data_IF_609823753394
#
_entry.id   IF_609823753394
#
_cell.length_a   1.000
_cell.length_b   1.000
_cell.length_c   1.000
_cell.angle_alpha   90.00
_cell.angle_beta   90.00
_cell.angle_gamma   90.00
#
_symmetry.space_group_name_H-M   'P 1'
#
loop_
_entity.id
_entity.type
_entity.pdbx_description
1 polymer ?
#
# COMPACT_ATOMS: atom_id res chain seq x y z
N UNK A 1 7.99 -10.75 1.67
CA UNK A 1 8.91 -11.07 3.40
C UNK A 1 7.80 -9.59 4.23
N UNK A 2 8.17 -10.32 5.65
CA UNK A 2 7.93 -9.58 6.76
C UNK A 2 8.91 -9.59 7.90
N UNK A 3 8.32 -8.17 8.69
CA UNK A 3 9.27 -8.00 9.73
C UNK A 3 7.84 -8.14 11.05
N UNK A 4 8.11 -8.89 11.92
CA UNK A 4 7.79 -8.86 13.26
C UNK A 4 8.77 -8.05 13.95
N UNK A 5 7.90 -7.35 14.56
CA UNK A 5 7.85 -6.43 16.01
C UNK A 5 8.06 -6.68 16.83
N UNK A 6 8.18 -7.14 18.36
CA UNK A 6 8.10 -7.50 19.22
C UNK A 6 8.85 -6.70 20.63
N UNK A 7 8.57 -6.92 21.98
CA UNK A 7 9.51 -6.52 22.56
C UNK A 7 9.53 -8.36 23.05
N UNK A 8 11.11 -8.18 23.72
CA UNK A 8 11.58 -9.33 24.30
C UNK A 8 10.76 -10.03 25.11
N UNK A 9 10.38 -9.05 26.53
CA UNK A 9 9.49 -9.17 27.62
C UNK A 9 8.51 -9.89 27.16
N UNK A 10 7.76 -9.16 26.01
CA UNK A 10 6.35 -9.54 25.61
C UNK A 10 6.07 -11.00 24.94
N UNK A 11 7.49 -11.61 23.90
CA UNK A 11 7.14 -12.65 23.05
C UNK A 11 7.08 -14.03 24.17
N UNK A 12 7.20 -14.18 25.42
CA UNK A 12 7.51 -15.50 26.63
C UNK A 12 6.58 -15.71 26.91
N UNK A 13 5.17 -15.05 26.99
CA UNK A 13 4.40 -15.74 27.78
C UNK A 13 3.11 -15.41 28.09
N UNK A 14 2.69 -14.99 26.44
CA UNK A 14 1.21 -14.75 25.88
C UNK A 14 1.00 -14.63 24.39
N UNK A 15 0.23 -15.44 23.55
CA UNK A 15 -0.30 -15.11 22.63
C UNK A 15 -0.86 -13.67 22.67
N UNK A 16 -0.90 -12.68 21.35
CA UNK A 16 -1.34 -11.13 21.62
C UNK A 16 -2.28 -11.21 20.53
N UNK A 17 -2.87 -9.78 20.30
CA UNK A 17 -3.69 -9.26 18.99
C UNK A 17 -2.45 -8.73 18.14
N UNK A 18 -2.41 -8.79 16.62
CA UNK A 18 -2.16 -8.41 15.94
C UNK A 18 -2.18 -7.31 15.39
N UNK A 19 -1.28 -6.11 15.00
CA UNK A 19 -1.75 -4.80 14.41
C UNK A 19 -0.40 -5.08 13.10
N UNK A 20 -1.46 -5.06 11.89
CA UNK A 20 -0.96 -5.60 10.43
C UNK A 20 -0.98 -4.06 9.53
N UNK A 21 0.34 -3.75 9.25
CA UNK A 21 0.53 -2.85 7.81
C UNK A 21 0.86 -3.35 6.75
N UNK A 22 0.20 -3.03 5.39
CA UNK A 22 0.38 -4.02 4.10
C UNK A 22 0.89 -2.64 3.48
N UNK A 23 2.22 -2.70 2.68
CA UNK A 23 2.75 -1.34 2.14
C UNK A 23 3.51 -1.58 0.97
N UNK A 24 3.50 -0.48 -0.34
CA UNK A 24 4.39 -0.32 -1.02
C UNK A 24 5.93 0.33 -0.71
N UNK A 25 6.27 0.40 0.16
CA UNK A 25 7.59 1.32 0.14
C UNK A 25 8.66 1.06 0.80
N UNK A 26 8.30 -0.40 1.74
CA UNK A 26 9.76 -0.84 2.40
C UNK A 26 9.47 -0.63 3.73
N UNK A 27 9.28 -1.50 4.25
CA UNK A 27 8.55 -1.93 6.02
C UNK A 27 10.03 -1.31 6.77
N UNK A 28 10.76 -1.15 6.43
CA UNK A 28 12.13 -0.71 7.27
C UNK A 28 11.52 0.80 7.48
N UNK A 29 11.26 1.61 6.61
CA UNK A 29 10.86 3.05 6.47
C UNK A 29 9.32 3.22 7.10
N UNK A 30 8.43 1.89 7.40
CA UNK A 30 6.59 2.05 7.52
C UNK A 30 6.32 3.06 8.59
N UNK A 31 7.17 2.89 9.66
CA UNK A 31 6.82 3.84 10.81
C UNK A 31 7.51 5.18 10.87
N UNK A 32 7.11 5.62 9.88
CA UNK A 32 8.19 7.10 9.85
C UNK A 32 7.04 8.34 10.76
N UNK A 33 6.76 8.78 9.36
CA UNK A 33 6.13 10.43 9.76
C UNK A 33 4.67 10.42 10.35
N UNK A 34 3.98 9.18 9.50
CA UNK A 34 2.38 9.49 9.99
C UNK A 34 2.11 8.70 11.53
N UNK A 35 2.95 7.37 11.43
CA UNK A 35 2.37 6.49 12.70
C UNK A 35 3.54 6.79 13.90
N UNK A 36 3.24 5.92 14.92
CA UNK A 36 4.23 5.60 15.84
C UNK A 36 5.00 4.37 15.51
N UNK A 37 6.48 4.53 15.96
CA UNK A 37 7.23 3.45 15.70
C UNK A 37 6.43 2.09 15.88
N UNK A 38 7.00 0.91 15.13
CA UNK A 38 6.06 -0.27 15.38
C UNK A 38 6.32 -0.89 17.14
N UNK A 39 7.79 -1.16 17.40
CA UNK A 39 7.72 -1.13 19.04
C UNK A 39 7.33 -0.31 20.03
N UNK A 40 6.30 1.01 19.40
CA UNK A 40 5.85 1.83 20.08
C UNK A 40 4.45 0.95 21.00
N UNK A 41 3.94 0.18 19.80
CA UNK A 41 2.83 -0.47 19.19
C UNK A 41 2.98 -1.74 19.86
N UNK A 42 4.02 -2.65 19.70
CA UNK A 42 4.79 -3.52 20.77
C UNK A 42 4.47 -3.48 22.31
N UNK A 43 5.05 -2.07 22.65
CA UNK A 43 5.23 -1.72 23.94
C UNK A 43 4.03 -1.85 24.90
N UNK A 44 2.70 -1.68 23.95
CA UNK A 44 1.20 -1.63 24.20
C UNK A 44 0.86 -3.12 24.29
N UNK A 45 1.49 -4.30 23.97
CA UNK A 45 0.81 -5.21 23.82
C UNK A 45 -0.04 -5.95 22.67
N UNK A 46 0.60 -5.64 21.34
CA UNK A 46 0.52 -6.11 20.55
C UNK A 46 1.44 -6.32 19.49
N UNK A 47 1.42 -7.91 18.63
CA UNK A 47 2.18 -8.24 17.95
C UNK A 47 1.98 -6.89 16.44
N UNK A 48 3.14 -6.55 16.30
CA UNK A 48 2.89 -5.76 14.70
C UNK A 48 3.74 -6.41 13.72
N UNK A 49 2.84 -6.88 12.69
CA UNK A 49 3.49 -7.52 11.09
C UNK A 49 3.32 -5.49 10.25
N UNK A 50 4.30 -6.01 9.70
CA UNK A 50 4.49 -4.87 8.71
C UNK A 50 4.78 -5.58 7.30
N UNK A 51 4.13 -5.91 6.30
CA UNK A 51 4.43 -6.55 4.96
C UNK A 51 4.99 -5.55 4.02
N UNK A 52 5.68 -5.51 3.37
CA UNK A 52 5.83 -5.05 1.65
C UNK A 52 5.23 -5.79 0.72
N UNK A 53 4.03 -5.60 0.16
CA UNK A 53 3.32 -5.96 -1.08
C UNK A 53 4.12 -6.46 -2.00
N UNK A 54 3.69 -7.34 -2.47
CA UNK A 54 4.35 -8.08 -3.25
C UNK A 54 4.89 -7.24 -4.59
N UNK A 55 5.91 -8.14 -4.68
CA UNK A 55 7.13 -6.93 -5.98
C UNK A 55 7.42 -5.49 -5.60
N UNK A 56 7.06 -5.49 -4.09
CA UNK A 56 7.31 -4.15 -3.68
C UNK A 56 8.47 -4.84 -2.13
N UNK A 57 9.40 -3.08 -1.96
CA UNK A 57 10.56 -3.33 -0.80
C UNK A 57 11.48 -4.42 -0.91
N UNK A 58 10.85 -5.37 -0.07
CA UNK A 58 12.19 -7.08 0.14
C UNK A 58 11.21 -7.93 -0.16
N UNK A 59 10.01 -7.92 -0.49
CA UNK A 59 8.89 -8.53 -1.17
C UNK A 59 9.44 -9.10 -2.55
N UNK A 60 9.49 -10.72 -2.82
CA UNK A 60 9.67 -10.99 -4.06
C UNK A 60 8.45 -11.12 -5.29
N UNK A 61 8.18 -11.46 -6.08
CA UNK A 61 7.47 -11.47 -7.50
C UNK A 61 7.30 -9.83 -8.08
N UNK A 62 6.24 -9.78 -8.88
CA UNK A 62 6.19 -8.71 -9.89
C UNK A 62 4.81 -7.85 -9.09
N UNK A 63 4.97 -6.78 -8.63
CA UNK A 63 4.42 -5.78 -8.57
C UNK A 63 3.23 -5.17 -9.74
N UNK A 64 1.69 -5.95 -9.65
CA UNK A 64 0.59 -5.21 -10.37
C UNK A 64 -0.15 -4.51 -9.60
N UNK A 65 0.15 -3.42 -9.16
CA UNK A 65 -1.03 -2.41 -8.25
C UNK A 65 -1.90 -2.90 -7.39
N UNK A 66 -2.89 -2.66 -7.43
CA UNK A 66 -4.06 -3.17 -6.64
C UNK A 66 -4.59 -4.59 -7.34
N UNK A 67 -4.18 -4.83 -8.55
CA UNK A 67 -5.01 -5.66 -8.72
C UNK A 67 -4.31 -6.88 -7.89
N UNK A 68 -3.60 -7.29 -7.41
CA UNK A 68 -2.95 -8.38 -6.51
C UNK A 68 -3.54 -8.45 -4.82
N UNK A 69 -4.33 -7.47 -4.57
CA UNK A 69 -4.18 -6.57 -3.53
C UNK A 69 -5.47 -7.85 -2.56
N UNK A 70 -6.37 -8.06 -3.45
CA UNK A 70 -7.32 -9.04 -2.73
C UNK A 70 -6.94 -10.37 -2.45
N UNK A 71 -6.44 -11.05 -3.48
CA UNK A 71 -5.80 -12.40 -3.01
C UNK A 71 -4.51 -12.33 -1.64
N UNK A 72 -3.87 -11.15 -1.81
CA UNK A 72 -2.58 -11.10 -0.88
C UNK A 72 -3.13 -10.82 0.32
N UNK A 73 -3.81 -10.27 0.21
CA UNK A 73 -4.71 -9.13 1.48
C UNK A 73 -5.33 -11.06 2.31
N UNK A 74 -6.41 -11.76 1.46
CA UNK A 74 -6.59 -13.27 1.73
C UNK A 74 -5.88 -13.45 2.50
N UNK A 75 -4.62 -14.23 1.93
CA UNK A 75 -3.50 -14.69 1.93
C UNK A 75 -2.62 -14.88 3.13
N UNK A 76 -2.31 -13.16 3.46
CA UNK A 76 -1.74 -12.50 4.80
C UNK A 76 -2.25 -12.63 6.19
N UNK A 77 -4.16 -12.36 5.78
CA UNK A 77 -5.04 -12.61 7.00
C UNK A 77 -4.83 -14.16 7.83
N UNK A 78 -4.59 -14.93 6.86
CA UNK A 78 -5.05 -16.45 6.92
C UNK A 78 -3.63 -16.47 8.07
N UNK A 79 -2.23 -15.91 6.85
CA UNK A 79 -1.14 -16.92 7.62
C UNK A 79 -1.12 -15.99 9.12
N UNK A 80 -1.46 -14.48 9.12
CA UNK A 80 -1.18 -13.93 10.23
C UNK A 80 -1.88 -14.49 11.37
N UNK A 81 -3.19 -15.01 11.04
CA UNK A 81 -3.94 -15.37 12.46
C UNK A 81 -3.41 -17.11 12.59
N UNK A 82 -2.86 -17.58 11.56
CA UNK A 82 -1.93 -19.21 11.96
C UNK A 82 -0.40 -18.80 13.10
N UNK A 83 0.19 -17.13 13.09
CA UNK A 83 1.10 -17.27 13.82
C UNK A 83 0.73 -18.38 15.24
N UNK A 84 1.77 -18.68 16.04
CA UNK A 84 1.62 -19.09 17.56
C UNK A 84 1.65 -17.94 18.35
N UNK A 85 2.12 -16.70 18.06
CA UNK A 85 1.94 -15.54 18.94
C UNK A 85 0.80 -14.70 18.86
N UNK A 86 0.09 -15.22 17.66
CA UNK A 86 -1.80 -14.52 17.67
C UNK A 86 -2.09 -15.07 18.21
N UNK A 87 -3.27 -14.41 19.24
CA UNK A 87 -4.19 -14.82 20.00
C UNK A 87 -5.55 -14.73 19.31
N UNK A 88 -5.90 -14.81 17.73
CA UNK A 88 -6.62 -14.94 17.13
C UNK A 88 -7.43 -13.46 16.36
N UNK A 89 -6.76 -12.56 17.33
CA UNK A 89 -7.83 -11.09 16.97
C UNK A 89 -6.19 -10.55 16.33
N UNK A 90 -7.30 -9.37 14.92
CA UNK A 90 -6.44 -9.07 14.12
C UNK A 90 -6.95 -7.64 13.69
N UNK A 91 -6.28 -6.73 13.96
CA UNK A 91 -6.35 -5.07 13.90
C UNK A 91 -5.71 -4.52 12.20
N UNK A 92 -6.30 -3.75 11.60
CA UNK A 92 -5.25 -3.39 10.51
C UNK A 92 -5.49 -1.71 10.33
N UNK A 93 -4.13 -1.48 10.28
CA UNK A 93 -4.62 0.32 9.90
C UNK A 93 -3.00 0.64 8.88
N UNK A 94 -3.16 1.75 8.60
CA UNK A 94 -2.70 2.56 7.89
C UNK A 94 -3.63 3.05 6.84
N UNK A 95 -2.48 4.28 5.81
CA UNK A 95 -2.80 5.25 5.31
C UNK A 95 -2.61 5.31 3.94
N UNK A 96 -3.48 6.19 3.04
CA UNK A 96 -3.12 5.80 1.37
C UNK A 96 -3.20 4.21 0.65
N UNK A 97 -2.29 3.81 0.52
CA UNK A 97 -1.93 2.11 -0.39
C UNK A 97 -2.31 1.36 0.64
N UNK A 98 -1.72 1.48 1.80
CA UNK A 98 -2.14 1.23 3.27
C UNK A 98 -3.32 1.20 3.82
N UNK A 99 -4.15 1.96 3.47
CA UNK A 99 -5.52 2.44 3.70
C UNK A 99 -6.29 0.73 2.99
N UNK A 100 -6.07 1.52 1.52
CA UNK A 100 -6.92 0.72 0.55
C UNK A 100 -6.79 -1.20 0.58
N UNK A 101 -5.55 -1.50 1.53
CA UNK A 101 -5.13 -2.93 1.63
C UNK A 101 -5.69 -3.65 2.82
N UNK A 102 -6.64 -2.41 3.33
CA UNK A 102 -7.56 -3.06 4.71
C UNK A 102 -8.92 -3.00 4.40
N UNK A 103 -9.46 -2.95 2.86
CA UNK A 103 -10.88 -2.95 2.42
C UNK A 103 -11.22 -3.59 1.58
N UNK A 104 -9.80 -4.36 0.73
CA UNK A 104 -10.10 -5.55 -0.64
C UNK A 104 -9.35 -6.91 -0.22
N UNK A 105 -10.33 -7.85 -0.06
CA UNK A 105 -9.94 -9.07 0.19
C UNK A 105 -11.25 -9.73 -1.00
N UNK A 106 -10.30 -11.57 -1.28
CA UNK A 106 -11.36 -11.98 -1.70
C UNK A 106 -12.50 -12.36 -0.89
N UNK A 107 -13.23 -13.00 -2.05
CA UNK A 107 -15.21 -14.00 -1.07
C UNK A 107 -14.91 -14.10 -0.02
N UNK A 108 -15.32 -14.83 1.00
CA UNK A 108 -15.28 -15.29 2.05
C UNK A 108 -14.20 -15.66 2.88
N UNK A 109 -13.27 -14.28 2.74
CA UNK A 109 -12.13 -13.83 3.39
C UNK A 109 -12.41 -13.65 5.06
N UNK A 110 -12.47 -13.99 6.09
CA UNK A 110 -12.71 -13.42 7.38
C UNK A 110 -12.02 -12.37 7.51
N UNK A 111 -13.23 -11.29 8.16
CA UNK A 111 -12.90 -9.91 8.58
C UNK A 111 -11.44 -10.15 9.34
N UNK A 112 -10.80 -7.84 9.17
CA UNK A 112 -9.97 -8.38 10.69
C UNK A 112 -11.27 -8.07 11.81
N UNK A 113 -10.46 -7.95 13.21
CA UNK A 113 -11.33 -7.56 14.42
C UNK A 113 -11.70 -5.75 14.29
N UNK A 114 -10.86 -5.39 13.74
CA UNK A 114 -10.88 -3.63 13.63
C UNK A 114 -9.78 -3.08 12.45
N UNK A 115 -10.59 -2.22 11.55
CA UNK A 115 -9.84 -1.85 10.36
C UNK A 115 -9.97 -0.37 10.27
N UNK A 116 -8.80 0.36 10.24
CA UNK A 116 -8.16 1.71 10.91
C UNK A 116 -7.77 2.27 9.24
N UNK A 117 -8.73 2.40 8.20
CA UNK A 117 -8.21 3.23 7.09
C UNK A 117 -7.91 4.46 7.11
N UNK A 118 -6.93 4.78 6.63
CA UNK A 118 -7.03 6.35 6.56
C UNK A 118 -6.56 7.06 5.32
N UNK A 119 -7.02 8.28 4.61
CA UNK A 119 -6.90 9.10 3.59
C UNK A 119 -6.65 7.91 2.18
N UNK A 120 -7.64 7.57 1.92
CA UNK A 120 -7.61 6.40 1.01
C UNK A 120 -8.74 6.18 0.31
N UNK A 121 -8.61 5.64 -1.55
CA UNK A 121 -10.13 5.62 -1.50
C UNK A 121 -10.38 4.19 -2.28
N UNK A 122 -11.04 3.86 -2.91
CA UNK A 122 -11.71 2.76 -3.69
C UNK A 122 -11.97 3.06 -5.01
N UNK A 123 -12.00 4.11 -5.77
CA UNK A 123 -11.96 3.97 -7.33
C UNK A 123 -10.97 4.69 -7.92
N UNK A 124 -10.00 3.84 -8.92
CA UNK A 124 -9.07 4.01 -9.30
C UNK A 124 -8.86 5.60 -10.05
N UNK A 125 -10.29 5.89 -10.55
CA UNK A 125 -10.13 7.26 -11.34
C UNK A 125 -10.11 8.18 -10.18
N UNK A 126 -11.46 8.30 -9.75
CA UNK A 126 -12.09 9.32 -8.57
C UNK A 126 -11.25 9.72 -7.46
N UNK A 127 -10.58 8.65 -6.94
CA UNK A 127 -9.89 8.56 -6.14
C UNK A 127 -8.28 8.57 -6.10
N UNK A 128 -7.90 8.11 -7.30
CA UNK A 128 -6.39 8.05 -7.07
C UNK A 128 -5.26 8.31 -8.07
N UNK A 129 -6.39 8.61 -9.23
CA UNK A 129 -5.51 9.27 -11.07
C UNK A 129 -6.47 10.64 -10.85
N UNK A 130 -7.89 11.09 -10.98
CA UNK A 130 -8.03 12.06 -11.08
C UNK A 130 -9.15 12.79 -10.85
N UNK A 131 -9.33 13.73 -10.85
CA UNK A 131 -10.58 15.06 -10.07
C UNK A 131 -11.04 15.33 -11.40
N UNK A 132 -12.10 15.29 -10.89
CA UNK A 132 -13.10 15.82 -12.41
C UNK A 132 -12.71 14.92 -13.99
N UNK A 133 -12.59 13.94 -13.61
CA UNK A 133 -11.38 13.85 -15.09
C UNK A 133 -10.56 14.01 -15.57
N UNK A 134 -10.09 14.69 -15.39
CA UNK A 134 -8.30 15.27 -15.24
C UNK A 134 -7.48 14.94 -14.47
N UNK A 135 -6.36 14.40 -15.01
CA UNK A 135 -4.93 13.57 -14.45
C UNK A 135 -4.55 14.10 -13.43
N UNK A 136 -4.37 13.51 -12.27
CA UNK A 136 -3.16 14.36 -11.13
C UNK A 136 -2.23 14.16 -11.99
N UNK A 137 -1.66 15.57 -12.56
CA UNK A 137 -0.52 15.06 -13.63
C UNK A 137 0.72 14.65 -12.53
N UNK A 138 0.87 16.12 -11.20
CA UNK A 138 2.07 16.14 -10.22
C UNK A 138 1.69 14.65 -9.33
N UNK A 139 0.75 14.60 -8.51
CA UNK A 139 0.80 13.80 -7.67
C UNK A 139 0.88 12.24 -8.85
N UNK A 140 0.42 11.99 -9.33
CA UNK A 140 0.19 10.62 -10.12
C UNK A 140 1.33 10.25 -10.70
N UNK A 141 1.79 11.13 -11.55
CA UNK A 141 3.16 10.93 -12.10
C UNK A 141 4.64 11.16 -11.17
N UNK A 142 4.29 11.58 -10.58
CA UNK A 142 5.18 11.45 -9.26
C UNK A 142 5.61 10.35 -8.43
N UNK A 143 4.04 9.83 -7.99
CA UNK A 143 3.74 8.43 -7.23
C UNK A 143 4.76 8.11 -8.43
N UNK A 144 3.74 7.19 -9.39
CA UNK A 144 4.47 6.39 -10.85
C UNK A 144 5.93 5.94 -10.61
N UNK A 145 6.12 7.80 -10.66
CA UNK A 145 7.78 7.40 -11.05
C UNK A 145 8.68 6.75 -9.75
N UNK A 146 8.25 7.75 -8.08
CA UNK A 146 8.37 6.89 -7.01
C UNK A 146 8.90 5.51 -7.23
N UNK A 147 7.19 4.46 -7.19
CA UNK A 147 7.59 3.13 -7.74
C UNK A 147 8.49 2.41 -8.68
N UNK A 148 8.86 2.94 -9.85
CA UNK A 148 9.72 3.33 -11.02
C UNK A 148 10.96 3.00 -10.34
N UNK A 149 11.41 4.26 -9.50
CA UNK A 149 12.59 4.03 -9.13
C UNK A 149 12.62 3.20 -8.59
N UNK A 150 11.70 2.50 -6.98
CA UNK A 150 12.03 1.37 -5.78
C UNK A 150 11.83 0.41 -7.32
N UNK A 151 11.29 -0.37 -8.21
CA UNK A 151 11.84 -1.01 -9.26
C UNK A 151 13.13 -1.08 -9.80
N UNK A 152 13.75 -0.30 -10.15
CA UNK A 152 14.71 -0.04 -10.74
C UNK A 152 16.19 -0.27 -9.79
N UNK A 153 15.73 -0.17 -8.58
CA UNK A 153 17.00 -0.26 -7.37
C UNK A 153 16.88 -1.68 -7.08
N UNK A 154 15.31 -2.51 -7.29
CA UNK A 154 15.63 -4.17 -6.58
C UNK A 154 15.94 -4.82 -8.07
N UNK A 155 16.17 -4.36 -9.53
CA UNK A 155 16.68 -4.33 -10.59
C UNK A 155 18.08 -4.08 -10.86
N UNK A 156 18.72 -3.77 -9.38
CA UNK A 156 19.53 -2.97 -9.87
C UNK A 156 20.63 -2.23 -11.29
N UNK A 157 19.06 -1.45 -11.83
CA UNK A 157 19.60 -0.82 -12.68
C UNK A 157 19.42 0.35 -11.92
N UNK A 158 20.84 0.51 -11.64
CA UNK A 158 21.17 2.01 -10.87
C UNK A 158 20.84 3.49 -12.67
N UNK A 159 21.39 3.37 -13.48
CA UNK A 159 21.04 4.31 -14.26
C UNK A 159 20.08 4.28 -14.32
N UNK A 160 18.80 3.84 -14.23
CA UNK A 160 17.45 3.68 -14.48
C UNK A 160 17.13 4.73 -13.12
N UNK A 161 17.97 4.43 -11.89
CA UNK A 161 17.29 4.83 -10.39
C UNK A 161 17.77 6.07 -10.17
N UNK A 162 19.18 7.00 -10.88
CA UNK A 162 19.54 7.87 -10.89
C UNK A 162 19.20 8.83 -11.91
N UNK A 163 18.65 8.52 -12.94
CA UNK A 163 17.77 9.58 -14.11
C UNK A 163 16.25 9.56 -13.51
N UNK A 164 15.49 9.17 -12.46
CA UNK A 164 14.37 8.93 -12.42
C UNK A 164 14.74 10.06 -11.28
N UNK A 165 15.64 10.07 -10.13
CA UNK A 165 15.72 10.52 -9.41
C UNK A 165 16.05 12.15 -9.48
N UNK A 166 17.22 12.19 -10.74
CA UNK A 166 17.30 13.51 -10.85
C UNK A 166 16.01 14.33 -11.47
N UNK A 167 15.61 13.60 -12.12
CA UNK A 167 14.27 14.32 -13.02
C UNK A 167 12.96 14.72 -11.85
N UNK A 168 13.00 13.74 -10.22
CA UNK A 168 12.37 14.12 -9.63
C UNK A 168 12.47 15.48 -8.83
N UNK A 169 14.07 15.43 -8.36
CA UNK A 169 14.88 16.78 -7.58
C UNK A 169 14.15 17.78 -8.03
N UNK A 170 14.76 17.86 -9.55
CA UNK A 170 14.54 19.08 -10.69
C UNK A 170 13.60 19.31 -10.98
N UNK A 171 12.23 18.58 -10.96
CA UNK A 171 11.04 19.14 -11.24
C UNK A 171 10.77 18.83 -12.64
N UNK A 172 11.78 18.15 -13.32
CA UNK A 172 11.90 17.88 -14.81
C UNK A 172 10.87 17.14 -15.37
N UNK A 173 10.15 16.09 -14.09
CA UNK A 173 9.59 15.07 -14.78
C UNK A 173 7.74 15.43 -14.82
N UNK A 174 7.86 17.01 -14.18
CA UNK A 174 6.61 17.36 -14.56
C UNK A 174 6.27 17.63 -16.44
N UNK A 175 7.87 17.68 -17.20
CA UNK A 175 7.76 17.87 -18.54
C UNK A 175 7.67 16.56 -19.04
N UNK A 176 8.14 15.81 -18.72
CA UNK A 176 8.76 14.15 -19.26
C UNK A 176 8.74 13.15 -18.36
N UNK A 177 7.53 13.41 -17.64
CA UNK A 177 7.18 12.18 -16.67
C UNK A 177 6.53 11.11 -17.43
N UNK A 178 5.88 11.29 -18.38
CA UNK A 178 5.32 10.20 -19.33
C UNK A 178 6.25 9.73 -19.83
N UNK A 179 7.26 9.90 -20.88
CA UNK A 179 8.58 8.89 -20.89
C UNK A 179 9.42 8.42 -20.44
N UNK A 180 9.44 8.99 -18.85
CA UNK A 180 10.63 8.28 -18.11
C UNK A 180 9.30 7.11 -17.09
N UNK A 181 8.40 7.21 -17.42
CA UNK A 181 7.38 5.85 -16.99
C UNK A 181 7.06 5.18 -18.07
N UNK A 182 7.33 5.04 -19.16
CA UNK A 182 7.38 4.49 -20.54
C UNK A 182 8.65 3.66 -20.61
N UNK A 183 9.92 4.80 -20.44
CA UNK A 183 10.91 3.64 -20.24
C UNK A 183 11.39 2.62 -19.35
N UNK A 184 10.76 3.15 -18.19
CA UNK A 184 11.36 2.37 -16.74
C UNK A 184 9.78 1.62 -16.18
N UNK A 185 8.52 1.81 -16.26
CA UNK A 185 7.82 1.23 -15.74
C UNK A 185 6.74 1.01 -16.64
N UNK A 186 6.67 0.66 -18.12
CA UNK A 186 5.62 0.39 -19.16
C UNK A 186 4.51 0.04 -19.00
N UNK A 187 4.72 -1.31 -17.94
CA UNK A 187 3.70 -2.38 -17.11
C UNK A 187 3.06 -1.77 -15.88
N UNK A 188 3.78 -0.56 -15.14
CA UNK A 188 3.20 -0.15 -13.72
C UNK A 188 2.18 0.60 -13.94
N UNK A 189 1.27 0.76 -12.87
CA UNK A 189 -0.20 0.77 -12.25
C UNK A 189 -0.54 2.58 -13.27
N UNK A 190 0.20 3.50 -12.56
CA UNK A 190 0.85 4.74 -12.55
C UNK A 190 0.55 5.17 -14.74
N UNK A 191 1.41 4.71 -15.45
CA UNK A 191 1.47 4.61 -16.47
C UNK A 191 0.43 4.14 -17.37
N UNK A 192 -0.15 2.57 -16.72
CA UNK A 192 -1.68 2.19 -17.37
C UNK A 192 -2.99 3.43 -16.57
N UNK A 193 -3.05 3.88 -16.18
CA UNK A 193 -3.66 5.12 -15.36
C UNK A 193 -3.72 6.14 -16.38
N UNK A 194 -2.55 6.75 -16.41
CA UNK A 194 -2.55 7.79 -17.56
C UNK A 194 -3.24 7.55 -19.10
N UNK A 195 -2.82 6.47 -19.51
CA UNK A 195 -3.17 5.62 -20.78
C UNK A 195 -4.67 5.62 -20.62
N UNK A 196 -5.08 5.10 -19.65
CA UNK A 196 -6.79 4.80 -19.67
C UNK A 196 -7.49 6.44 -19.47
N UNK A 197 -6.65 7.68 -18.24
CA UNK A 197 -7.45 8.62 -18.93
C UNK A 197 -7.45 9.41 -20.33
N UNK A 198 -6.36 9.52 -20.67
CA UNK A 198 -6.27 9.98 -22.11
C UNK A 198 -7.16 8.71 -23.01
N UNK A 199 -8.01 7.80 -23.04
CA UNK A 199 -8.57 7.23 -23.35
C UNK A 199 -9.96 7.38 -23.98
N UNK A 200 -10.66 7.37 -24.84
CA UNK A 200 -11.87 7.48 -24.99
C UNK A 200 -13.38 6.68 -24.70
N UNK A 201 -12.59 5.86 -24.05
CA UNK A 201 -13.54 4.93 -23.46
C UNK A 201 -13.10 4.37 -22.26
N UNK A 202 -12.06 5.01 -21.25
CA UNK A 202 -12.13 3.76 -20.53
C UNK A 202 -12.44 3.62 -19.06
N UNK A 203 -11.96 2.41 -19.13
CA UNK A 203 -12.22 1.25 -17.98
C UNK A 203 -11.55 1.55 -16.63
N UNK A 204 -12.01 2.26 -16.29
CA UNK A 204 -11.30 2.34 -14.66
C UNK A 204 -12.22 1.22 -13.80
N UNK A 205 -11.19 0.58 -12.49
CA UNK A 205 -11.36 -0.08 -11.54
C UNK A 205 -12.04 0.29 -9.99
N UNK A 206 -13.00 0.05 -9.67
CA UNK A 206 -14.14 0.85 -8.13
C UNK A 206 -13.72 -0.86 -7.53
N UNK A 207 -12.82 -0.50 -6.17
CA UNK A 207 -12.41 -1.76 -5.59
C UNK A 207 -13.57 -1.84 -4.25
N UNK A 208 -14.50 -2.86 -3.71
CA UNK A 208 -15.39 -2.79 -3.46
C UNK A 208 -14.82 -3.77 -1.73
N UNK A 209 -15.55 -3.02 -1.02
CA UNK A 209 -15.14 -3.96 0.44
C UNK A 209 -16.48 -4.79 0.85
N UNK A 210 -15.52 -6.07 1.03
CA UNK A 210 -16.70 -7.44 1.56
C UNK A 210 -17.86 -6.82 2.51
N UNK A 211 -19.19 -7.17 1.99
CA UNK A 211 -19.68 -6.30 3.31
C UNK A 211 -19.80 -6.75 4.16
N UNK A 212 -19.47 -8.03 4.41
CA UNK A 212 -19.13 -8.93 6.45
C UNK A 212 -18.29 -8.02 7.37
N UNK A 213 -17.07 -6.90 6.13
CA UNK A 213 -15.67 -6.08 6.85
C UNK A 213 -16.62 -5.19 7.43
N UNK A 214 -17.23 -4.35 6.54
CA UNK A 214 -18.31 -3.37 6.90
C UNK A 214 -19.25 -3.44 8.32
N UNK A 215 -19.36 -4.55 8.93
CA UNK A 215 -19.97 -4.71 9.96
C UNK A 215 -19.22 -5.21 11.37
N UNK A 216 -17.22 -4.79 11.46
CA UNK A 216 -16.60 -4.92 11.87
C UNK A 216 -16.17 -3.32 12.63
N UNK A 217 -15.48 -3.18 13.85
CA UNK A 217 -15.28 -1.73 14.06
C UNK A 217 -14.37 -0.92 13.28
N UNK A 218 -14.93 -0.43 12.79
CA UNK A 218 -14.55 0.87 11.67
C UNK A 218 -14.10 1.96 11.66
N UNK A 219 -12.89 2.55 12.04
CA UNK A 219 -12.53 3.87 12.12
C UNK A 219 -11.71 4.30 10.76
N UNK A 220 -12.51 5.28 9.77
CA UNK A 220 -12.86 6.09 8.80
C UNK A 220 -11.61 7.48 9.43
N UNK A 221 -10.35 7.43 8.92
CA UNK A 221 -9.84 8.83 8.90
C UNK A 221 -9.38 9.18 7.63
N UNK A 222 -9.84 10.89 8.12
CA UNK A 222 -9.83 11.48 6.22
C UNK A 222 -8.94 12.92 6.84
N UNK A 223 -8.77 13.76 5.37
CA UNK A 223 -8.43 15.13 6.04
C UNK A 223 -8.77 15.80 4.87
N UNK A 224 -9.23 16.86 5.73
CA UNK A 224 -9.85 18.49 4.72
C UNK A 224 -8.83 18.68 3.44
N UNK A 225 -7.72 18.05 3.20
CA UNK A 225 -6.89 18.25 2.08
C UNK A 225 -6.26 16.86 1.21
N UNK A 226 -6.70 15.84 2.03
CA UNK A 226 -6.91 15.05 1.70
C UNK A 226 -7.04 14.63 -0.13
N UNK A 227 -6.23 14.21 -0.96
CA UNK A 227 -7.16 13.94 -1.90
C UNK A 227 -7.60 12.75 -2.90
N UNK A 228 -7.48 11.84 -1.62
CA UNK A 228 -8.64 10.73 -1.80
C UNK A 228 -9.56 10.40 -1.60
#
# INVERSE_FOLDING_TARGET
KYRLVGSEMCIRDRPWPVLLMRQPYGREIASTITYAHPSWWASKGYLVVIQDVRGQGGSGGEFSGFNQEASDTSQTHNWVRSLPECNGLLGTYGFSYQGLTQLIAEEGTPPPDCIIPAMTGLSEDEHWSCEGGAFWWHLGIGWGLQLAAQKAQREKNWKGWHEIRENLESKKYLYNGHDLLEKYDPEGMAYKWLNLSSSKTPQWKTHKPLGSWLKKPLLLIGGWWDPH
#
